data_IF_249997664670
#
_entry.id   IF_249997664670
#
_cell.length_a   1.000
_cell.length_b   1.000
_cell.length_c   1.000
_cell.angle_alpha   90.00
_cell.angle_beta   90.00
_cell.angle_gamma   90.00
#
_symmetry.space_group_name_H-M   'P 1'
#
loop_
_entity.id
_entity.type
_entity.pdbx_description
1 polymer ?
#
# COMPACT_ATOMS: atom_id res chain seq x y z
N UNK A 1 12.90 -18.16 15.84
CA UNK A 1 13.09 -17.80 14.52
C UNK A 1 13.18 -16.42 13.87
N UNK A 2 12.92 -15.52 14.60
CA UNK A 2 13.02 -14.27 13.78
C UNK A 2 14.37 -13.40 14.18
N UNK A 3 15.21 -14.31 14.42
CA UNK A 3 17.09 -13.80 14.13
C UNK A 3 17.25 -14.01 13.03
N UNK A 4 17.18 -15.21 11.96
CA UNK A 4 17.42 -15.39 11.05
C UNK A 4 17.28 -14.53 9.88
N UNK A 5 15.92 -14.03 9.85
CA UNK A 5 15.18 -12.97 8.80
C UNK A 5 16.28 -11.26 9.20
N UNK A 6 15.92 -11.29 10.83
CA UNK A 6 16.35 -9.72 10.87
C UNK A 6 17.83 -10.12 10.60
N UNK A 7 18.95 -11.01 10.55
CA UNK A 7 20.16 -10.93 10.23
C UNK A 7 20.50 -11.25 8.70
N UNK A 8 19.47 -11.59 8.09
CA UNK A 8 19.61 -11.38 6.03
C UNK A 8 19.41 -10.16 5.81
N UNK A 9 18.35 -9.57 6.47
CA UNK A 9 17.98 -7.97 6.03
C UNK A 9 19.18 -7.68 6.36
N UNK A 10 19.84 -7.40 7.22
CA UNK A 10 21.37 -7.06 7.79
C UNK A 10 22.49 -7.28 6.97
N UNK A 11 22.65 -8.49 6.20
CA UNK A 11 23.64 -8.30 5.33
C UNK A 11 23.33 -8.07 4.26
N UNK A 12 22.05 -7.59 3.40
CA UNK A 12 21.83 -6.74 2.48
C UNK A 12 21.83 -6.17 1.85
N UNK A 13 21.04 -5.10 3.02
CA UNK A 13 21.02 -4.02 3.85
C UNK A 13 21.71 -3.11 4.68
N UNK A 14 22.98 -2.48 3.94
CA UNK A 14 24.51 -2.59 4.77
C UNK A 14 23.99 -1.35 5.61
N UNK A 15 23.40 -1.86 6.82
CA UNK A 15 23.21 -0.63 7.50
C UNK A 15 24.52 -0.45 8.02
N UNK A 16 25.08 1.05 8.39
CA UNK A 16 25.72 1.20 8.73
C UNK A 16 26.35 1.64 10.19
N UNK A 17 26.87 1.34 11.13
CA UNK A 17 26.14 1.80 12.70
C UNK A 17 26.68 3.39 12.47
N UNK A 18 25.74 3.98 13.49
CA UNK A 18 25.57 5.41 13.69
C UNK A 18 24.31 5.72 12.87
N UNK A 19 24.00 5.29 11.51
CA UNK A 19 22.92 5.69 10.72
C UNK A 19 21.55 6.55 11.71
N UNK A 20 21.12 7.63 10.95
CA UNK A 20 19.60 7.94 12.17
C UNK A 20 18.59 7.47 11.63
N UNK A 21 17.55 6.96 12.57
CA UNK A 21 16.37 6.39 12.03
C UNK A 21 16.15 6.59 11.16
N UNK A 22 15.90 7.77 10.76
CA UNK A 22 14.97 8.37 8.89
C UNK A 22 15.76 7.68 8.18
N UNK A 23 17.00 7.77 8.26
CA UNK A 23 17.94 7.00 6.72
C UNK A 23 18.05 5.70 6.99
N UNK A 24 17.63 4.85 8.05
CA UNK A 24 17.95 3.55 8.02
C UNK A 24 16.65 3.39 7.62
N UNK A 25 15.00 4.13 7.96
CA UNK A 25 14.01 3.62 7.59
C UNK A 25 13.84 4.19 5.75
N UNK A 26 14.50 5.21 4.89
CA UNK A 26 14.47 5.15 3.56
C UNK A 26 15.24 4.02 3.08
N UNK A 27 16.23 3.61 3.47
CA UNK A 27 17.21 2.42 3.37
C UNK A 27 16.53 1.47 2.97
N UNK A 28 15.21 1.19 4.13
CA UNK A 28 14.48 -0.55 4.22
C UNK A 28 13.55 -0.10 2.72
N UNK A 29 12.68 1.42 2.85
CA UNK A 29 11.98 1.38 1.58
C UNK A 29 12.61 1.55 0.45
N UNK A 30 13.57 1.65 0.15
CA UNK A 30 14.13 1.61 -1.24
C UNK A 30 14.50 0.07 -1.76
N UNK A 31 15.01 -0.14 -0.83
CA UNK A 31 14.99 -1.75 -0.75
C UNK A 31 14.04 -2.68 -0.73
N UNK A 32 13.02 -2.54 -0.25
CA UNK A 32 11.42 -3.34 -0.90
C UNK A 32 11.06 -2.85 -1.72
N UNK A 33 11.26 -1.65 -2.41
CA UNK A 33 10.84 -0.95 -3.56
C UNK A 33 11.70 -1.76 -4.73
N UNK A 34 12.91 -2.18 -4.49
CA UNK A 34 13.80 -2.14 -5.65
C UNK A 34 13.38 -4.05 -5.89
N UNK A 35 13.76 -4.61 -4.33
CA UNK A 35 13.12 -5.81 -4.50
C UNK A 35 11.47 -6.25 -5.14
N UNK A 36 10.48 -5.55 -4.58
CA UNK A 36 9.05 -5.22 -5.15
C UNK A 36 9.20 -5.34 -6.96
N UNK A 37 9.79 -4.16 -7.60
CA UNK A 37 10.09 -4.01 -9.09
C UNK A 37 10.57 -5.33 -9.63
N UNK A 38 11.48 -5.34 -9.11
CA UNK A 38 12.79 -6.70 -9.58
C UNK A 38 11.93 -8.27 -9.99
N UNK A 39 10.91 -8.64 -8.55
CA UNK A 39 10.56 -9.50 -8.89
C UNK A 39 8.85 -9.96 -8.83
N UNK A 40 8.31 -8.46 -8.97
CA UNK A 40 6.92 -8.40 -10.21
C UNK A 40 7.03 -8.39 -11.28
N UNK A 41 8.45 -7.23 -11.80
CA UNK A 41 8.19 -6.70 -13.19
C UNK A 41 7.44 -5.69 -13.03
N UNK A 42 6.32 -5.32 -12.35
CA UNK A 42 5.52 -4.57 -12.07
C UNK A 42 6.05 -3.14 -13.00
N UNK A 43 6.71 -2.53 -13.34
CA UNK A 43 7.07 -1.05 -13.72
C UNK A 43 7.09 -1.71 -15.17
N UNK A 44 7.63 -2.55 -15.70
CA UNK A 44 7.58 -3.08 -17.29
C UNK A 44 6.03 -3.68 -17.46
N UNK A 45 5.71 -4.20 -16.67
CA UNK A 45 3.82 -4.72 -17.19
C UNK A 45 3.03 -3.57 -17.14
N UNK A 46 3.06 -2.40 -16.24
CA UNK A 46 2.07 -1.39 -16.04
C UNK A 46 2.89 -0.07 -16.70
N UNK A 47 3.66 0.34 -17.15
CA UNK A 47 4.46 1.55 -17.79
C UNK A 47 4.19 2.53 -16.03
N UNK A 48 4.40 1.39 -15.13
CA UNK A 48 4.43 2.63 -14.02
C UNK A 48 5.11 2.38 -12.99
N UNK A 49 6.35 3.42 -13.02
CA UNK A 49 7.32 3.06 -11.84
C UNK A 49 6.74 4.72 -10.69
N UNK A 50 5.52 4.86 -10.45
CA UNK A 50 5.21 5.81 -9.13
C UNK A 50 5.37 5.32 -7.99
N UNK A 51 4.90 4.12 -7.84
CA UNK A 51 4.72 3.25 -6.62
C UNK A 51 6.03 3.63 -5.57
N UNK A 52 5.44 4.52 -4.86
CA UNK A 52 6.47 4.47 -3.55
C UNK A 52 5.60 5.30 -2.34
N UNK A 53 6.34 4.52 -1.13
CA UNK A 53 5.56 4.66 0.09
C UNK A 53 6.50 5.24 0.77
N UNK A 54 6.18 6.04 2.26
CA UNK A 54 6.75 6.81 2.99
C UNK A 54 6.90 5.90 4.43
N UNK A 55 6.38 4.68 4.49
CA UNK A 55 6.49 3.59 5.65
C UNK A 55 6.97 2.62 5.08
N UNK A 56 8.15 1.23 5.78
CA UNK A 56 8.70 0.11 5.22
C UNK A 56 7.23 -0.90 5.30
N UNK A 57 7.05 -1.86 4.50
CA UNK A 57 6.19 -2.81 4.43
C UNK A 57 4.70 -2.66 3.70
N UNK A 58 4.75 -1.75 3.21
CA UNK A 58 3.77 -1.44 2.07
C UNK A 58 3.99 -1.82 0.97
N UNK A 59 5.40 -2.18 -0.03
CA UNK A 59 5.19 -3.28 -1.22
C UNK A 59 4.45 -4.61 -0.47
N UNK A 60 5.12 -5.08 0.48
CA UNK A 60 4.36 -6.34 0.56
C UNK A 60 2.83 -6.59 0.71
N UNK A 61 1.89 -5.11 0.67
CA UNK A 61 0.74 -5.13 1.05
C UNK A 61 0.05 -5.07 -0.46
N UNK A 62 0.94 -4.01 -1.48
CA UNK A 62 0.30 -4.13 -2.66
C UNK A 62 0.36 -5.49 -3.37
N UNK A 63 1.64 -6.17 -3.27
CA UNK A 63 1.67 -7.66 -3.64
C UNK A 63 0.13 -9.01 -3.20
N UNK A 64 -0.36 -8.54 -2.04
CA UNK A 64 -0.94 -9.29 -1.18
C UNK A 64 -2.60 -8.33 -2.21
N UNK A 65 -2.48 -7.64 -2.40
CA UNK A 65 -3.83 -7.06 -3.12
C UNK A 65 -3.83 -7.74 -4.34
N UNK A 66 -2.68 -7.31 -4.92
CA UNK A 66 -2.62 -8.09 -6.42
C UNK A 66 -2.62 -9.69 -6.32
N UNK A 67 -2.16 -10.32 -5.10
CA UNK A 67 -2.54 -11.75 -4.71
C UNK A 67 -4.55 -12.03 -5.13
N UNK A 68 -4.58 -11.15 -4.19
CA UNK A 68 -6.34 -11.48 -3.27
C UNK A 68 -7.07 -10.85 -5.29
N UNK A 69 -6.67 -9.83 -5.40
CA UNK A 69 -7.72 -9.56 -6.74
C UNK A 69 -7.04 -10.83 -8.13
N UNK A 70 -6.05 -11.73 -8.33
CA UNK A 70 -5.87 -12.73 -8.84
C UNK A 70 -6.68 -13.72 -8.30
N UNK A 71 -7.01 -14.12 -7.44
CA UNK A 71 -7.71 -15.26 -6.51
C UNK A 71 -9.02 -14.73 -7.02
N UNK A 72 -9.94 -13.32 -6.82
CA UNK A 72 -11.19 -13.27 -7.32
C UNK A 72 -11.02 -13.46 -8.93
N UNK A 73 -10.28 -13.14 -9.73
CA UNK A 73 -10.94 -13.22 -11.25
C UNK A 73 -10.91 -14.54 -11.18
N UNK A 74 -9.92 -15.53 -10.69
CA UNK A 74 -9.74 -17.02 -10.87
C UNK A 74 -11.35 -17.98 -10.59
N UNK A 75 -11.71 -16.96 -9.40
CA UNK A 75 -12.89 -17.99 -9.13
C UNK A 75 -14.07 -17.93 -10.55
N UNK A 76 -14.14 -16.92 -11.17
CA UNK A 76 -15.41 -16.72 -12.14
C UNK A 76 -14.74 -17.14 -13.58
N UNK A 77 -13.61 -17.59 -13.63
CA UNK A 77 -12.91 -18.25 -14.83
C UNK A 77 -12.69 -19.49 -15.06
N UNK A 78 -12.50 -20.31 -16.34
CA UNK A 78 -12.23 -21.74 -16.20
C UNK A 78 -10.26 -21.83 -15.92
N UNK A 79 -9.66 -20.69 -17.06
CA UNK A 79 -8.39 -20.91 -16.56
C UNK A 79 -8.09 -19.94 -16.11
N UNK A 80 -6.68 -20.21 -15.24
CA UNK A 80 -6.05 -19.16 -14.15
C UNK A 80 -5.28 -18.11 -15.05
N UNK A 81 -5.44 -17.09 -14.74
CA UNK A 81 -4.77 -15.90 -14.82
C UNK A 81 -3.61 -15.97 -14.66
N UNK A 82 -2.24 -15.52 -15.53
CA UNK A 82 -1.02 -15.33 -15.03
C UNK A 82 -1.13 -14.25 -14.36
N UNK A 83 0.28 -14.16 -13.51
CA UNK A 83 0.64 -13.35 -12.61
C UNK A 83 0.70 -11.74 -13.38
N UNK A 84 1.53 -11.80 -14.47
CA UNK A 84 1.53 -10.34 -14.89
C UNK A 84 0.25 -9.70 -15.61
N UNK A 85 -0.68 -10.92 -15.77
CA UNK A 85 -2.19 -10.16 -16.40
C UNK A 85 -2.96 -9.67 -15.21
N UNK A 86 -2.27 -10.56 -13.88
CA UNK A 86 -3.28 -10.20 -12.89
C UNK A 86 -2.54 -9.08 -12.08
N UNK A 87 -1.58 -8.65 -12.64
CA UNK A 87 -0.88 -7.02 -11.88
C UNK A 87 -1.59 -5.95 -12.68
N UNK A 88 -1.28 -6.04 -14.31
CA UNK A 88 -2.30 -5.14 -15.22
C UNK A 88 -3.30 -4.93 -14.73
N UNK A 89 -3.65 -6.05 -14.83
CA UNK A 89 -5.26 -5.70 -14.16
C UNK A 89 -5.77 -5.09 -13.06
N UNK A 90 -5.22 -5.64 -11.87
CA UNK A 90 -4.81 -4.80 -10.42
C UNK A 90 -4.94 -3.32 -10.71
N UNK A 91 -3.62 -3.16 -11.54
CA UNK A 91 -3.44 -1.57 -11.74
C UNK A 91 -4.63 -1.13 -12.32
N UNK A 92 -4.86 -1.48 -13.32
CA UNK A 92 -5.79 -0.75 -14.27
C UNK A 92 -7.29 -1.09 -13.27
N UNK A 93 -8.12 -1.71 -12.93
CA UNK A 93 -9.35 -1.85 -12.14
C UNK A 93 -9.28 -1.24 -10.78
N UNK A 94 -8.19 -1.88 -9.80
CA UNK A 94 -8.34 -1.37 -8.57
C UNK A 94 -6.93 -0.23 -8.12
N UNK A 95 -6.08 -0.18 -8.34
CA UNK A 95 -5.43 0.99 -8.10
C UNK A 95 -5.41 1.89 -8.61
N UNK A 96 -5.65 2.33 -9.73
CA UNK A 96 -5.57 3.62 -11.11
C UNK A 96 -6.95 4.11 -10.31
N UNK A 97 -7.90 3.26 -10.31
CA UNK A 97 -9.17 4.02 -9.63
C UNK A 97 -9.34 4.85 -8.60
N UNK A 98 -8.80 4.03 -7.37
CA UNK A 98 -8.54 4.94 -6.41
C UNK A 98 -7.52 6.47 -6.36
N UNK A 99 -6.32 5.95 -7.39
CA UNK A 99 -5.75 7.11 -7.47
C UNK A 99 -6.37 8.13 -8.32
N UNK A 100 -7.08 8.01 -9.13
CA UNK A 100 -8.00 9.50 -9.82
C UNK A 100 -9.11 9.72 -8.69
N UNK A 101 -9.27 9.12 -7.71
CA UNK A 101 -10.35 9.67 -6.65
C UNK A 101 -9.67 10.54 -5.45
N UNK A 102 -8.41 10.29 -5.26
CA UNK A 102 -7.40 10.96 -4.75
C UNK A 102 -6.96 12.32 -5.28
N UNK A 103 -6.87 12.22 -6.62
CA UNK A 103 -6.49 13.09 -7.55
C UNK A 103 -7.58 14.14 -7.29
N UNK A 104 -8.72 13.73 -7.61
CA UNK A 104 -9.99 14.38 -8.42
C UNK A 104 -10.32 15.48 -6.58
N UNK A 105 -10.53 14.56 -5.50
CA UNK A 105 -10.53 15.14 -4.13
C UNK A 105 -9.17 16.53 -3.54
N UNK A 106 -8.42 16.59 -4.41
CA UNK A 106 -7.01 16.67 -3.98
C UNK A 106 -6.64 16.58 -2.74
N UNK A 107 -6.69 15.14 -2.09
CA UNK A 107 -5.68 14.74 -1.14
C UNK A 107 -4.90 15.41 -0.56
N UNK A 108 -4.07 15.35 -1.62
CA UNK A 108 -2.57 15.27 -0.85
C UNK A 108 -2.55 16.62 0.00
N UNK A 109 -3.26 17.78 -0.50
CA UNK A 109 -3.31 19.35 0.05
C UNK A 109 -3.27 18.96 1.52
N UNK A 110 -4.05 17.96 2.25
CA UNK A 110 -4.41 17.71 3.42
C UNK A 110 -3.38 16.58 3.94
N UNK A 111 -2.85 15.95 3.45
CA UNK A 111 -2.00 14.92 3.86
C UNK A 111 -0.41 15.05 3.66
N UNK A 112 0.54 16.41 3.82
CA UNK A 112 1.35 16.96 3.49
C UNK A 112 2.75 15.28 4.03
N UNK A 113 3.66 15.34 3.43
CA UNK A 113 4.84 14.15 3.09
C UNK A 113 4.12 12.60 3.07
N UNK A 114 3.08 12.66 2.68
CA UNK A 114 2.77 11.29 1.90
C UNK A 114 2.39 11.29 0.36
N UNK A 115 2.48 9.91 0.04
CA UNK A 115 2.86 9.70 -1.23
C UNK A 115 1.29 9.48 -1.60
N UNK A 116 0.67 9.52 -3.22
CA UNK A 116 -0.59 8.62 -3.50
C UNK A 116 -0.57 7.10 -3.15
N UNK A 117 0.12 6.54 -2.97
CA UNK A 117 0.22 4.97 -2.64
C UNK A 117 -0.10 4.80 -1.21
N UNK A 118 0.66 6.05 -0.45
CA UNK A 118 0.34 5.35 1.11
C UNK A 118 -1.54 6.12 1.11
N UNK A 119 -1.61 6.85 0.59
CA UNK A 119 -3.52 7.01 0.68
C UNK A 119 -4.13 6.00 0.28
N UNK A 120 -3.88 5.18 -0.94
CA UNK A 120 -3.96 4.40 -1.52
C UNK A 120 -4.65 3.38 -0.48
N UNK A 121 -3.08 2.50 0.21
CA UNK A 121 -3.28 1.71 1.28
C UNK A 121 -4.36 1.90 2.47
N UNK A 122 -4.34 3.28 2.93
CA UNK A 122 -4.95 3.83 3.67
C UNK A 122 -6.52 3.47 4.03
N UNK A 123 -6.86 4.00 2.34
CA UNK A 123 -8.28 4.29 1.84
C UNK A 123 -9.40 3.52 1.61
N UNK A 124 -8.08 1.90 1.08
CA UNK A 124 -9.07 0.91 0.50
C UNK A 124 -8.65 0.36 2.02
N UNK A 125 -8.23 0.25 2.98
CA UNK A 125 -8.30 -0.97 4.44
C UNK A 125 -9.71 -0.17 5.13
N UNK A 126 -9.88 1.85 4.87
CA UNK A 126 -11.25 1.94 5.38
C UNK A 126 -12.17 1.75 5.22
N UNK A 127 -11.99 1.79 3.89
CA UNK A 127 -13.21 1.44 2.92
C UNK A 127 -13.81 0.15 3.30
N UNK A 128 -12.78 -1.22 3.50
CA UNK A 128 -13.10 -2.41 3.97
C UNK A 128 -13.54 -2.56 5.70
N UNK A 129 -13.27 -1.52 5.97
CA UNK A 129 -13.55 -1.55 7.78
C UNK A 129 -15.13 -1.13 7.36
N UNK A 130 -15.24 0.09 6.43
CA UNK A 130 -16.71 0.69 6.51
C UNK A 130 -17.76 -0.34 6.06
N UNK A 131 -17.22 -1.08 4.98
CA UNK A 131 -18.02 -2.43 4.22
C UNK A 131 -18.43 -3.26 5.44
N UNK A 132 -17.64 -3.64 6.18
CA UNK A 132 -17.73 -4.72 7.36
C UNK A 132 -18.48 -4.62 8.26
N UNK A 133 -18.87 -2.74 8.69
CA UNK A 133 -19.93 -2.21 9.52
C UNK A 133 -20.86 -1.84 8.63
N UNK A 134 -21.19 -1.33 8.09
CA UNK A 134 -22.54 -1.27 7.19
C UNK A 134 -22.83 -1.83 5.85
N UNK A 135 -22.03 -2.65 5.48
CA UNK A 135 -22.40 -3.60 4.17
C UNK A 135 -21.82 -2.97 3.29
N UNK A 136 -21.97 -3.49 2.06
CA UNK A 136 -20.80 -3.91 0.91
C UNK A 136 -21.64 -2.31 -0.23
N UNK A 137 -22.92 -1.98 0.28
CA UNK A 137 -23.65 -1.01 -0.60
C UNK A 137 -22.37 0.60 -0.62
N UNK A 138 -20.85 0.50 0.55
CA UNK A 138 -20.53 1.30 0.84
C UNK A 138 -19.35 1.82 -0.24
N UNK A 139 -19.61 2.78 -1.12
CA UNK A 139 -18.93 3.34 -2.26
C UNK A 139 -17.40 4.06 -1.86
N UNK A 140 -16.53 3.56 -2.67
CA UNK A 140 -15.10 4.10 -2.72
C UNK A 140 -14.97 5.43 -2.69
N UNK A 141 -15.73 6.35 -3.37
CA UNK A 141 -15.78 7.77 -3.44
C UNK A 141 -16.38 8.48 -2.32
N UNK A 142 -17.00 7.61 -1.65
CA UNK A 142 -17.05 8.27 -0.32
C UNK A 142 -17.07 7.76 0.74
N UNK A 143 -15.89 6.75 1.05
CA UNK A 143 -14.92 6.55 1.64
C UNK A 143 -13.69 7.19 1.51
N UNK A 144 -13.52 7.70 0.88
CA UNK A 144 -12.17 8.19 0.53
C UNK A 144 -12.72 9.86 0.71
N UNK A 145 -13.98 10.23 0.82
CA UNK A 145 -14.51 11.63 1.30
C UNK A 145 -14.40 11.42 2.62
N UNK A 146 -15.22 10.65 3.29
CA UNK A 146 -15.40 10.43 5.09
C UNK A 146 -13.65 10.19 5.60
N UNK A 147 -12.85 9.43 4.65
CA UNK A 147 -11.37 9.49 5.55
C UNK A 147 -10.66 10.88 5.55
N UNK A 148 -10.73 11.68 4.35
CA UNK A 148 -10.21 12.86 4.21
C UNK A 148 -11.17 13.79 5.18
N UNK A 149 -11.94 13.87 5.39
CA UNK A 149 -12.73 14.57 6.00
C UNK A 149 -11.82 14.27 7.82
N UNK A 150 -12.36 12.92 8.29
CA UNK A 150 -11.88 12.50 9.13
C UNK A 150 -10.51 12.68 9.97
N UNK A 151 -9.61 12.36 8.99
CA UNK A 151 -8.20 12.56 8.96
C UNK A 151 -7.09 13.44 8.21
N UNK A 152 -7.74 14.38 7.36
CA UNK A 152 -7.25 15.26 6.22
C UNK A 152 -7.35 16.79 7.62
N UNK A 153 -6.31 16.99 8.56
CA UNK A 153 -5.88 18.13 8.95
C UNK A 153 -5.35 17.65 10.04
N UNK A 154 -4.81 18.57 11.03
CA UNK A 154 -4.01 18.56 12.00
C UNK A 154 -3.98 17.37 12.95
N UNK A 155 -5.13 16.26 12.63
CA UNK A 155 -5.21 14.91 13.50
C UNK A 155 -4.57 13.99 12.79
N UNK A 156 -3.75 14.14 11.88
CA UNK A 156 -2.89 13.02 11.17
C UNK A 156 -1.96 12.35 12.51
N UNK A 157 -1.37 13.09 13.42
CA UNK A 157 -0.80 12.23 14.24
C UNK A 157 -1.00 11.74 15.33
N UNK A 158 -2.69 11.39 15.30
CA UNK A 158 -3.78 10.77 16.10
C UNK A 158 -4.02 9.61 15.32
N UNK A 159 -4.27 9.86 13.99
CA UNK A 159 -4.29 8.61 13.19
C UNK A 159 -2.73 7.38 12.84
N UNK A 160 -1.70 8.22 12.84
CA UNK A 160 -0.57 7.62 12.64
C UNK A 160 -0.29 6.38 13.83
N UNK A 161 -0.97 7.05 14.87
CA UNK A 161 -0.81 6.46 16.14
C UNK A 161 -1.59 5.06 16.40
N UNK A 162 -3.26 5.49 15.38
CA UNK A 162 -4.02 4.29 15.88
C UNK A 162 -4.09 2.96 14.37
N UNK A 163 -3.35 3.69 13.29
CA UNK A 163 -2.69 2.69 12.40
C UNK A 163 -1.86 1.61 12.75
N UNK A 164 -0.90 2.71 13.55
CA UNK A 164 0.38 1.98 14.31
C UNK A 164 -0.35 0.51 15.24
N UNK A 165 -1.14 0.87 16.01
CA UNK A 165 -1.62 0.16 16.69
C UNK A 165 -2.42 -1.08 16.00
N UNK A 166 -3.39 -1.02 15.12
CA UNK A 166 -3.77 -1.77 14.30
C UNK A 166 -3.14 -2.75 13.33
N UNK A 167 -1.75 -2.29 12.77
CA UNK A 167 -0.40 -3.17 12.28
C UNK A 167 0.02 -3.66 13.31
N UNK A 168 0.16 -3.39 14.65
CA UNK A 168 0.59 -4.33 15.24
C UNK A 168 -0.17 -5.65 15.82
N UNK A 169 -1.41 -5.41 15.83
CA UNK A 169 -2.37 -6.28 16.31
C UNK A 169 -2.41 -7.55 15.31
N UNK A 170 -1.83 -7.61 14.24
CA UNK A 170 -2.04 -8.43 13.16
C UNK A 170 -0.86 -9.36 12.94
N UNK A 171 0.01 -8.91 14.04
CA UNK A 171 1.52 -9.52 14.08
C UNK A 171 1.88 -10.53 15.31
#
# INVERSE_FOLDING_TARGET
MIDAEVISLQSEIKLKAGMSKNKILKTVIEYEKREFYSETSFGDITDDWSLNFTSPGQYDVIYQHILIHKYYINQNQTEEISMPDAILSWHNQVYLPVINIIKKQKMMKKFKGRTPSDMYVWIIKYWDDLKTKFGNDYSLDTAASDFSNEFGSNKTKKLLNKIKIILKLDG
#
